data_IF_627956054563
#
_entry.id   IF_627956054563
#
_cell.length_a   1.000
_cell.length_b   1.000
_cell.length_c   1.000
_cell.angle_alpha   90.00
_cell.angle_beta   90.00
_cell.angle_gamma   90.00
#
_symmetry.space_group_name_H-M   'P 1'
#
loop_
_entity.id
_entity.type
_entity.pdbx_description
1 polymer ?
#
# COMPACT_ATOMS: atom_id res chain seq x y z
N UNK A 1 -7.20 -10.10 3.09
CA UNK A 1 -7.05 -10.76 2.23
C UNK A 1 -5.86 -11.62 3.55
N UNK A 2 -5.65 -13.19 2.96
CA UNK A 2 -4.96 -13.76 3.64
C UNK A 2 -4.85 -15.26 2.65
N UNK A 3 -3.39 -14.14 1.99
CA UNK A 3 -2.57 -14.98 0.92
C UNK A 3 -1.84 -15.98 2.06
N UNK A 4 -2.36 -17.62 1.54
CA UNK A 4 -1.73 -18.72 2.40
C UNK A 4 -0.44 -19.31 2.01
N UNK A 5 0.04 -19.32 0.65
CA UNK A 5 0.78 -19.61 -0.43
C UNK A 5 2.35 -18.90 -0.16
N UNK A 6 2.43 -17.73 -0.90
CA UNK A 6 3.88 -16.52 -1.31
C UNK A 6 4.04 -15.72 0.46
N UNK A 7 3.17 -15.13 0.53
CA UNK A 7 2.99 -14.24 2.07
C UNK A 7 3.51 -14.64 2.91
N UNK A 8 3.60 -16.07 3.41
CA UNK A 8 3.75 -16.32 4.72
C UNK A 8 5.30 -16.27 4.89
N UNK A 9 5.99 -16.79 3.60
CA UNK A 9 7.38 -16.71 3.50
C UNK A 9 8.22 -15.54 3.41
N UNK A 10 7.45 -14.31 2.35
CA UNK A 10 7.74 -12.77 2.36
C UNK A 10 7.69 -11.94 3.31
N UNK A 11 6.76 -12.08 4.14
CA UNK A 11 6.33 -10.81 5.04
C UNK A 11 7.42 -10.73 6.35
N UNK A 12 8.28 -11.78 6.37
CA UNK A 12 9.63 -11.60 6.98
C UNK A 12 10.63 -10.62 6.54
N UNK A 13 10.61 -10.70 4.99
CA UNK A 13 11.43 -9.35 4.54
C UNK A 13 11.21 -8.28 4.69
N UNK A 14 9.71 -7.96 5.14
CA UNK A 14 9.66 -6.46 5.06
C UNK A 14 9.53 -6.31 6.43
N UNK A 15 10.48 -4.56 7.55
CA UNK A 15 10.16 -5.01 8.60
C UNK A 15 9.07 -4.20 8.88
N UNK A 16 8.52 -4.43 10.40
CA UNK A 16 6.96 -4.21 10.55
C UNK A 16 5.73 -5.28 9.92
N UNK A 17 5.81 -5.66 8.60
CA UNK A 17 4.35 -5.94 8.15
C UNK A 17 4.12 -7.42 8.97
N UNK A 18 4.84 -8.33 9.29
CA UNK A 18 4.40 -9.52 9.97
C UNK A 18 3.18 -8.24 11.33
N UNK A 19 3.71 -8.10 11.88
CA UNK A 19 3.19 -7.20 13.14
C UNK A 19 1.91 -6.28 12.38
N UNK A 20 2.40 -5.41 11.47
CA UNK A 20 0.78 -4.95 10.58
C UNK A 20 -0.23 -5.83 10.30
N UNK A 21 -0.24 -7.02 9.79
CA UNK A 21 -1.08 -7.85 9.68
C UNK A 21 -1.33 -8.77 10.48
N UNK A 22 -1.01 -8.68 11.33
CA UNK A 22 -1.70 -9.64 12.82
C UNK A 22 -2.67 -8.18 13.65
N UNK A 23 -2.27 -7.48 13.46
CA UNK A 23 -2.80 -6.28 14.41
C UNK A 23 -3.85 -5.24 13.70
N UNK A 24 -3.38 -5.18 12.25
CA UNK A 24 -4.83 -4.56 11.83
C UNK A 24 -5.42 -5.16 10.46
N UNK A 25 -6.57 -5.52 11.20
CA UNK A 25 -7.73 -6.25 11.13
C UNK A 25 -9.33 -4.93 10.73
N UNK A 26 -10.09 -5.77 9.61
CA UNK A 26 -11.06 -4.90 9.31
C UNK A 26 -12.21 -4.50 10.73
N UNK A 27 -12.14 -5.45 11.50
CA UNK A 27 -12.49 -5.13 12.78
C UNK A 27 -11.55 -4.08 13.84
N UNK A 28 -10.82 -3.68 13.87
CA UNK A 28 -9.77 -2.99 14.30
C UNK A 28 -10.03 -1.56 13.78
N UNK A 29 -10.00 -1.65 12.31
CA UNK A 29 -9.50 -0.46 11.77
C UNK A 29 -10.86 -0.40 10.97
N UNK A 30 -11.68 0.87 10.73
CA UNK A 30 -13.16 0.86 10.57
C UNK A 30 -12.87 1.56 8.72
N UNK A 31 -13.35 0.65 7.96
CA UNK A 31 -12.94 1.04 6.36
C UNK A 31 -11.47 0.41 6.00
N UNK A 32 -10.81 -0.21 6.75
CA UNK A 32 -9.92 -1.23 6.62
C UNK A 32 -10.92 -2.82 5.92
N UNK A 33 -10.33 -2.91 4.97
CA UNK A 33 -10.57 -4.48 4.44
C UNK A 33 -9.57 -5.75 4.21
N UNK A 34 -8.56 -5.15 4.03
CA UNK A 34 -7.35 -5.79 4.31
C UNK A 34 -5.96 -5.62 4.05
N UNK A 35 -4.89 -6.05 3.95
CA UNK A 35 -3.52 -5.56 3.90
C UNK A 35 -2.83 -6.70 3.40
N UNK A 36 -2.33 -6.40 2.24
CA UNK A 36 -0.92 -7.76 1.50
C UNK A 36 0.43 -6.87 1.16
N UNK A 37 0.90 -8.05 0.52
CA UNK A 37 2.10 -7.72 -0.52
C UNK A 37 1.36 -7.33 -1.66
N UNK A 38 2.14 -6.13 -2.08
CA UNK A 38 1.90 -5.84 -3.56
C UNK A 38 2.76 -6.37 -4.63
N UNK A 39 2.31 -6.91 -5.33
CA UNK A 39 3.47 -7.93 -6.15
C UNK A 39 4.20 -9.17 -5.30
N UNK A 40 5.59 -8.07 -5.67
CA UNK A 40 6.58 -8.83 -5.11
C UNK A 40 7.54 -8.37 -3.68
N UNK A 41 6.67 -7.21 -3.29
CA UNK A 41 7.30 -6.23 -2.16
C UNK A 41 8.43 -5.77 -2.85
N UNK A 42 9.20 -4.11 -2.02
CA UNK A 42 8.78 -4.06 -0.23
C UNK A 42 6.97 -3.52 -0.56
N UNK A 43 6.80 -2.86 -1.35
CA UNK A 43 5.46 -2.11 -1.56
C UNK A 43 4.60 -2.74 -0.42
N UNK A 44 3.32 -2.15 -0.38
CA UNK A 44 2.29 -3.25 0.50
C UNK A 44 1.17 -2.36 -0.37
N UNK A 45 0.05 -3.25 -0.36
CA UNK A 45 -1.12 -2.57 -0.37
C UNK A 45 -2.35 -2.79 0.60
N UNK A 46 -2.94 -1.87 0.94
CA UNK A 46 -4.00 -1.99 1.94
C UNK A 46 -5.31 -1.46 1.41
N UNK A 47 -6.26 -2.19 0.84
CA UNK A 47 -7.73 -2.07 0.28
C UNK A 47 -8.43 -1.75 1.22
N UNK A 48 -9.39 -0.53 1.28
CA UNK A 48 -9.60 0.56 2.51
C UNK A 48 -11.22 1.19 1.02
N UNK A 49 -12.43 1.48 1.96
CA UNK A 49 -13.61 1.95 1.79
C UNK A 49 -13.53 3.37 1.94
N UNK A 50 -13.09 3.79 3.16
CA UNK A 50 -12.73 4.93 3.98
C UNK A 50 -11.47 4.66 4.86
N UNK A 51 -11.79 6.25 5.96
CA UNK A 51 -10.42 6.25 6.80
C UNK A 51 -9.37 6.39 6.05
N UNK A 52 -8.50 6.56 4.47
CA UNK A 52 -7.60 6.11 4.06
C UNK A 52 -6.09 6.95 4.59
N UNK A 53 -6.65 8.10 5.38
CA UNK A 53 -5.10 8.48 6.15
C UNK A 53 -4.84 8.25 7.16
N UNK A 54 -5.96 8.16 8.05
CA UNK A 54 -6.10 7.37 9.23
C UNK A 54 -4.87 5.67 9.29
N UNK A 55 -5.40 5.26 8.79
CA UNK A 55 -5.21 3.80 8.35
C UNK A 55 -3.41 3.86 7.77
N UNK A 56 -3.18 4.79 6.51
CA UNK A 56 -2.20 5.01 6.31
C UNK A 56 -1.11 5.40 7.28
N UNK A 57 -1.45 6.84 8.04
CA UNK A 57 -0.62 7.25 9.42
C UNK A 57 -0.36 5.91 10.42
N UNK A 58 -0.90 5.03 10.74
CA UNK A 58 -0.80 3.66 11.74
C UNK A 58 0.14 2.95 10.81
N UNK A 59 -0.13 2.97 9.97
CA UNK A 59 0.94 1.97 9.25
C UNK A 59 2.50 2.89 8.88
N UNK A 60 2.46 3.75 8.76
CA UNK A 60 3.70 4.44 8.59
C UNK A 60 4.62 4.77 9.81
N UNK A 61 3.53 4.52 11.49
CA UNK A 61 3.79 4.60 12.19
C UNK A 61 4.25 3.58 12.56
N UNK A 62 4.36 2.74 12.26
CA UNK A 62 4.80 0.96 12.24
C UNK A 62 6.47 0.72 11.24
N UNK A 63 6.37 1.17 10.28
CA UNK A 63 7.29 1.31 9.82
C UNK A 63 8.74 2.14 9.97
N UNK A 64 8.46 3.30 10.78
CA UNK A 64 8.69 4.27 11.13
C UNK A 64 9.49 3.60 12.57
N UNK A 65 9.22 3.23 13.46
CA UNK A 65 9.68 2.17 14.85
C UNK A 65 10.75 1.45 14.28
N UNK A 66 10.67 0.68 12.73
CA UNK A 66 11.42 0.04 12.57
C UNK A 66 12.47 1.03 11.57
N UNK A 67 12.68 1.96 11.34
CA UNK A 67 13.61 2.99 10.85
C UNK A 67 13.42 3.04 9.78
N UNK A 68 12.39 2.34 9.01
CA UNK A 68 12.13 2.36 7.52
C UNK A 68 10.68 3.84 7.45
N UNK A 69 11.69 4.54 6.02
CA UNK A 69 10.72 5.64 5.89
C UNK A 69 9.82 5.20 4.40
N UNK A 70 8.80 5.66 4.79
CA UNK A 70 7.88 4.94 3.36
C UNK A 70 7.06 6.67 3.10
N UNK A 71 6.42 6.65 1.54
CA UNK A 71 5.98 7.58 1.38
C UNK A 71 4.16 6.71 0.54
N UNK A 72 3.43 7.11 0.78
CA UNK A 72 1.61 6.60 0.71
C UNK A 72 0.86 7.46 -0.13
N UNK A 73 0.03 6.76 -0.93
CA UNK A 73 -0.88 7.25 -2.02
C UNK A 73 -2.07 6.58 -2.01
N UNK A 74 -2.92 7.10 -1.79
CA UNK A 74 -4.75 6.49 -2.25
C UNK A 74 -4.65 6.54 -3.74
N UNK A 75 -5.08 5.49 -4.74
CA UNK A 75 -4.98 5.40 -5.78
C UNK A 75 -6.77 4.74 -6.08
N UNK A 76 -7.20 4.94 -6.98
CA UNK A 76 -8.38 4.34 -7.81
C UNK A 76 -7.63 3.39 -9.10
N UNK A 77 -8.18 2.05 -9.34
CA UNK A 77 -8.00 1.54 -10.42
C UNK A 77 -8.40 2.23 -11.67
N UNK A 78 -7.38 2.21 -12.66
CA UNK A 78 -7.27 2.83 -13.64
C UNK A 78 -7.67 1.99 -14.83
N UNK A 79 -8.41 2.57 -15.41
CA UNK A 79 -9.52 1.92 -16.76
C UNK A 79 -9.06 1.82 -17.64
N UNK A 80 -7.90 2.74 -18.08
CA UNK A 80 -7.75 3.03 -20.12
C UNK A 80 -6.00 2.42 -19.88
N UNK A 81 -5.44 1.70 -19.08
CA UNK A 81 -4.41 1.20 -19.11
C UNK A 81 -3.13 2.04 -19.35
N UNK A 82 -2.73 1.63 -20.21
CA UNK A 82 -1.45 2.41 -20.88
C UNK A 82 -2.30 3.16 -22.36
N UNK A 83 -1.76 4.68 -21.89
CA UNK A 83 -1.85 5.97 -23.11
C UNK A 83 -0.82 6.21 -23.82
N UNK A 84 -0.80 6.61 -24.92
CA UNK A 84 0.01 7.56 -25.60
C UNK A 84 -0.40 9.03 -25.81
N UNK A 85 0.80 9.96 -25.14
CA UNK A 85 0.31 11.04 -24.94
C UNK A 85 1.48 11.84 -25.80
N UNK A 86 0.98 12.96 -26.74
CA UNK A 86 1.75 13.77 -27.88
C UNK A 86 2.26 15.00 -27.15
N UNK A 87 4.01 14.88 -26.59
CA UNK A 87 4.31 15.85 -26.29
C UNK A 87 4.61 17.14 -27.53
N UNK A 88 3.69 17.91 -27.79
CA UNK A 88 4.20 18.79 -28.40
C UNK A 88 5.38 20.38 -28.06
N UNK A 89 6.31 20.55 -27.97
CA UNK A 89 7.36 21.60 -27.46
C UNK A 89 6.72 22.80 -28.73
N UNK A 90 5.85 23.96 -27.35
CA UNK A 90 5.69 25.16 -28.18
C UNK A 90 6.85 25.79 -28.10
N UNK A 91 7.73 26.20 -29.37
CA UNK A 91 8.57 27.22 -29.57
C UNK A 91 7.88 28.02 -29.73
N UNK A 92 7.78 28.58 -28.92
CA UNK A 92 7.46 30.48 -28.75
C UNK A 92 8.77 30.95 -29.99
N UNK A 93 8.25 31.18 -31.58
CA UNK A 93 9.32 32.41 -31.99
C UNK A 93 8.80 33.80 -31.51
#
# INVERSE_FOLDING_TARGET
MQDKVHQPYRKTLIPALPEILTSMTPQSHHGLLGICLSGAGPTILALATENFERIAEEILARFAKEGVHCIWKVLEPVQEGAQVTELWESFEL
#
